data_IF_551899203331
#
_entry.id   IF_551899203331
#
_cell.length_a   1.000
_cell.length_b   1.000
_cell.length_c   1.000
_cell.angle_alpha   90.00
_cell.angle_beta   90.00
_cell.angle_gamma   90.00
#
_symmetry.space_group_name_H-M   'P 1'
#
loop_
_entity.id
_entity.type
_entity.pdbx_description
1 polymer ?
#
# COMPACT_ATOMS: atom_id res chain seq x y z
N UNK A 1 8.30 -26.92 -0.93
CA UNK A 1 7.71 -26.72 0.69
C UNK A 1 7.02 -25.97 0.50
N UNK A 2 6.04 -25.99 1.61
CA UNK A 2 4.27 -25.00 1.42
C UNK A 2 5.40 -23.70 2.24
N UNK A 3 4.97 -22.54 1.23
CA UNK A 3 5.09 -21.52 1.79
C UNK A 3 3.43 -21.07 1.44
N UNK A 4 2.55 -20.95 2.37
CA UNK A 4 1.35 -20.77 2.62
C UNK A 4 1.72 -19.26 3.14
N UNK A 5 1.08 -18.51 1.92
CA UNK A 5 0.54 -17.06 1.67
C UNK A 5 0.06 -16.83 2.92
N UNK A 6 0.09 -16.41 3.83
CA UNK A 6 -0.73 -16.37 5.33
C UNK A 6 -0.90 -15.07 4.54
N UNK A 7 -2.05 -14.93 4.28
CA UNK A 7 -3.25 -14.05 4.41
C UNK A 7 -2.83 -12.73 5.22
N UNK A 8 -2.08 -11.69 4.83
CA UNK A 8 -1.90 -10.98 6.48
C UNK A 8 -2.81 -10.17 6.87
N UNK A 9 -3.62 -10.60 7.30
CA UNK A 9 -5.34 -10.43 8.39
C UNK A 9 -4.42 -9.23 9.23
N UNK A 10 -5.17 -8.21 9.14
CA UNK A 10 -5.16 -7.23 10.53
C UNK A 10 -6.08 -7.04 10.87
N UNK A 11 -5.54 -7.26 12.72
CA UNK A 11 -6.51 -7.55 13.91
C UNK A 11 -7.32 -6.02 14.17
N UNK A 12 -8.62 -6.15 15.12
CA UNK A 12 -8.99 -5.06 15.46
C UNK A 12 -8.09 -3.70 15.98
N UNK A 13 -7.32 -2.64 16.08
CA UNK A 13 -6.78 -2.04 16.68
C UNK A 13 -5.46 -1.83 16.00
N UNK A 14 -4.87 -2.66 14.70
CA UNK A 14 -3.52 -2.56 14.06
C UNK A 14 -3.78 -1.18 13.58
N UNK A 15 -2.46 -0.79 13.03
CA UNK A 15 -1.94 0.31 12.34
C UNK A 15 -1.74 -0.39 11.19
N UNK A 16 -2.53 -0.16 10.03
CA UNK A 16 -2.47 -0.52 8.69
C UNK A 16 -2.27 0.06 8.25
N UNK A 17 -1.36 -0.24 6.82
CA UNK A 17 -0.75 0.27 5.74
C UNK A 17 -0.05 -0.56 4.11
N UNK A 18 -0.14 0.31 3.75
CA UNK A 18 -0.31 -0.18 1.89
C UNK A 18 1.20 0.28 2.16
N UNK A 19 2.00 -0.52 0.87
CA UNK A 19 3.04 0.25 0.08
C UNK A 19 2.79 -0.40 -1.49
N UNK A 20 3.00 0.77 -2.02
CA UNK A 20 2.88 0.59 -3.54
C UNK A 20 4.69 1.24 -4.08
N UNK A 21 4.98 0.40 -3.72
CA UNK A 21 7.09 0.68 -4.68
C UNK A 21 7.49 -0.68 -4.86
N UNK A 22 8.54 -0.17 -5.69
CA UNK A 22 8.83 -1.62 -6.94
C UNK A 22 10.09 -1.77 -5.01
N UNK A 23 10.57 -3.23 -5.35
CA UNK A 23 11.31 -4.02 -4.40
C UNK A 23 12.66 -3.13 -3.64
N UNK A 24 13.40 -2.42 -4.21
CA UNK A 24 14.35 -1.69 -3.97
C UNK A 24 13.38 -0.72 -2.49
N UNK A 25 13.02 0.43 -3.52
CA UNK A 25 12.22 1.51 -2.09
C UNK A 25 11.24 0.23 -1.41
N UNK A 26 10.76 -0.39 -1.46
CA UNK A 26 9.94 -1.33 -0.50
C UNK A 26 10.55 -1.79 0.95
N UNK A 27 11.56 -2.12 0.43
CA UNK A 27 12.31 -2.71 1.64
C UNK A 27 12.85 -2.05 2.94
N UNK A 28 12.91 -0.63 2.36
CA UNK A 28 13.40 0.69 2.75
C UNK A 28 11.89 0.80 4.25
N UNK A 29 10.75 0.93 3.15
CA UNK A 29 9.85 1.59 3.65
C UNK A 29 8.87 0.23 4.89
N UNK A 30 9.53 -1.07 4.27
CA UNK A 30 8.80 -1.73 4.83
C UNK A 30 9.23 -1.85 6.84
N UNK A 31 11.07 -1.88 6.54
CA UNK A 31 11.85 -1.15 7.58
C UNK A 31 11.37 -0.11 9.01
N UNK A 32 11.32 0.94 7.88
CA UNK A 32 10.79 2.11 8.62
C UNK A 32 9.06 2.08 9.28
N UNK A 33 7.99 1.45 8.22
CA UNK A 33 6.86 1.03 8.71
C UNK A 33 6.77 -0.12 9.76
N UNK A 34 7.24 -1.43 10.20
CA UNK A 34 8.04 -1.82 11.26
C UNK A 34 8.18 -1.43 12.40
N UNK A 35 8.98 -0.15 12.08
CA UNK A 35 9.40 0.41 13.64
C UNK A 35 8.55 1.33 14.07
N UNK A 36 8.21 1.79 13.60
CA UNK A 36 6.70 2.94 14.13
C UNK A 36 5.48 1.79 14.01
N UNK A 37 5.98 0.56 14.01
CA UNK A 37 4.67 -0.28 14.64
C UNK A 37 3.07 -0.57 13.77
N UNK A 38 3.07 -0.05 12.28
CA UNK A 38 2.42 -0.67 11.33
C UNK A 38 2.97 -1.92 11.20
N UNK A 39 1.38 -2.61 10.83
CA UNK A 39 1.47 -3.92 9.58
C UNK A 39 1.27 -3.21 8.40
N UNK A 40 2.00 -4.23 7.32
CA UNK A 40 1.85 -3.52 6.28
C UNK A 40 1.26 -4.58 5.13
N UNK A 41 0.61 -4.61 4.14
CA UNK A 41 0.37 -4.78 2.70
C UNK A 41 1.54 -4.76 1.72
N UNK A 42 2.26 -5.44 0.36
CA UNK A 42 3.26 -4.81 -0.28
C UNK A 42 2.24 -5.25 -1.92
N UNK A 43 1.88 -4.26 -2.56
CA UNK A 43 1.50 -4.99 -3.84
C UNK A 43 2.85 -3.82 -4.59
N UNK A 44 2.50 -5.22 -5.84
CA UNK A 44 3.60 -5.07 -7.27
C UNK A 44 2.91 -5.06 -8.08
N UNK A 45 1.25 -4.27 -8.57
CA UNK A 45 0.72 -3.66 -9.40
C UNK A 45 -0.13 -2.40 -9.19
N UNK A 46 -0.76 -2.05 -10.04
CA UNK A 46 -1.35 -1.02 -9.42
C UNK A 46 -2.97 -1.57 -9.53
N UNK A 47 -3.52 -2.56 -9.87
CA UNK A 47 -4.57 -3.14 -9.79
C UNK A 47 -4.96 -3.77 -8.56
N UNK A 48 -3.83 -4.31 -8.03
CA UNK A 48 -3.44 -4.98 -6.72
C UNK A 48 -3.71 -3.96 -5.72
N UNK A 49 -3.04 -2.72 -5.85
CA UNK A 49 -3.53 -2.05 -4.94
C UNK A 49 -4.89 -1.27 -5.03
N UNK A 50 -5.50 -1.18 -5.99
CA UNK A 50 -6.67 -0.16 -6.00
C UNK A 50 -7.82 -1.53 -5.27
N UNK A 51 -7.69 -2.70 -5.68
CA UNK A 51 -8.44 -3.86 -5.31
C UNK A 51 -8.44 -3.91 -3.56
N UNK A 52 -7.45 -3.60 -3.34
CA UNK A 52 -6.98 -3.58 -2.02
C UNK A 52 -7.65 -2.32 -1.15
N UNK A 53 -7.08 -1.04 -1.90
CA UNK A 53 -7.65 0.17 -1.29
C UNK A 53 -9.24 0.04 -1.19
N UNK A 54 -9.92 -0.73 -1.71
CA UNK A 54 -11.86 -0.72 -2.21
C UNK A 54 -12.05 -1.56 -0.98
N UNK A 55 -11.35 -2.36 -0.33
CA UNK A 55 -11.80 -3.22 0.92
C UNK A 55 -11.25 -2.70 1.84
N UNK A 56 -10.14 -2.31 1.96
CA UNK A 56 -9.29 -1.62 3.37
C UNK A 56 -8.77 -0.42 3.32
N UNK A 57 -9.50 0.40 4.35
CA UNK A 57 -9.34 1.46 4.57
C UNK A 57 -7.76 1.48 5.37
N UNK A 58 -6.60 2.04 4.93
CA UNK A 58 -5.24 1.84 5.99
C UNK A 58 -5.28 2.98 6.62
N UNK A 59 -4.48 3.28 7.23
CA UNK A 59 -4.07 4.02 8.35
C UNK A 59 -2.77 4.90 7.33
N UNK A 60 -2.26 3.82 6.57
CA UNK A 60 -0.86 4.60 5.79
C UNK A 60 -1.14 4.59 4.71
N UNK A 61 -0.65 5.34 3.63
CA UNK A 61 -0.68 4.97 2.25
C UNK A 61 0.57 5.47 1.49
N UNK A 62 1.90 4.30 1.33
CA UNK A 62 2.98 4.94 0.50
C UNK A 62 2.90 4.63 -0.54
N UNK A 63 3.02 5.04 -1.40
CA UNK A 63 3.14 5.47 -3.30
C UNK A 63 4.28 5.50 -4.01
N UNK A 64 5.49 4.85 -4.93
CA UNK A 64 5.78 5.47 -5.19
C UNK A 64 5.79 6.25 -6.53
N UNK A 65 5.85 7.45 -6.78
CA UNK A 65 5.83 8.34 -8.17
C UNK A 65 5.75 7.42 -9.03
N UNK A 66 6.65 6.41 -9.55
CA UNK A 66 6.79 5.85 -10.84
C UNK A 66 6.44 4.43 -10.23
N UNK A 67 5.36 3.56 -9.37
CA UNK A 67 5.35 2.36 -9.26
C UNK A 67 4.62 1.85 -10.54
N UNK A 68 4.70 0.59 -10.31
CA UNK A 68 4.62 -0.54 -11.46
C UNK A 68 4.81 -0.02 -13.03
N UNK A 69 6.10 0.87 -13.09
CA UNK A 69 6.61 1.74 -14.33
C UNK A 69 5.71 3.00 -15.00
N UNK A 70 5.22 3.26 -14.11
CA UNK A 70 4.00 4.45 -14.01
C UNK A 70 4.68 5.83 -14.39
N UNK A 71 4.61 6.74 -15.12
CA UNK A 71 5.13 8.67 -14.74
C UNK A 71 3.88 9.43 -13.47
N UNK A 72 4.57 9.82 -12.81
CA UNK A 72 3.99 10.69 -12.00
C UNK A 72 2.42 10.99 -12.15
N UNK A 73 2.28 11.25 -13.30
CA UNK A 73 1.12 11.77 -13.98
C UNK A 73 0.26 10.69 -14.38
N UNK A 74 0.51 9.89 -14.57
CA UNK A 74 -0.21 8.66 -15.20
C UNK A 74 -0.37 7.11 -14.18
N UNK A 75 0.26 7.37 -13.05
CA UNK A 75 -0.07 7.04 -11.89
C UNK A 75 -0.88 6.21 -11.45
N UNK A 76 -1.67 5.34 -11.81
CA UNK A 76 -3.14 4.91 -11.43
C UNK A 76 -3.83 5.10 -9.74
N UNK A 77 -3.01 4.82 -9.08
CA UNK A 77 -3.05 4.40 -7.16
C UNK A 77 -2.99 6.15 -6.85
N UNK A 78 -1.76 6.82 -7.55
CA UNK A 78 -2.36 7.72 -7.39
C UNK A 78 -3.20 9.12 -7.87
N UNK A 79 -4.00 8.68 -8.75
CA UNK A 79 -5.34 9.39 -9.28
C UNK A 79 -6.57 8.72 -8.68
N UNK A 80 -6.21 7.20 -8.37
CA UNK A 80 -7.53 6.43 -7.57
C UNK A 80 -7.45 7.65 -6.06
N UNK A 81 -6.44 7.18 -5.36
CA UNK A 81 -6.49 8.48 -4.14
C UNK A 81 -6.99 9.60 -4.48
N UNK A 82 -6.64 10.80 -5.46
CA UNK A 82 -6.79 11.95 -5.30
C UNK A 82 -8.36 12.24 -6.28
N UNK A 83 -9.11 10.77 -6.53
CA UNK A 83 -10.61 10.92 -6.60
C UNK A 83 -11.32 10.69 -5.34
N UNK A 84 -11.02 10.48 -4.51
CA UNK A 84 -11.46 9.38 -3.16
C UNK A 84 -12.31 11.60 -2.64
N UNK A 85 -13.00 11.28 -1.55
CA UNK A 85 -13.22 12.08 -1.23
C UNK A 85 -12.28 12.89 -0.11
N UNK A 86 -12.22 14.07 0.52
CA UNK A 86 -11.31 14.38 1.72
C UNK A 86 -11.56 13.80 2.68
N UNK A 87 -12.33 13.58 2.93
CA UNK A 87 -12.85 12.63 4.37
C UNK A 87 -11.82 11.62 4.43
N UNK A 88 -11.86 10.72 3.27
CA UNK A 88 -10.90 9.22 3.40
C UNK A 88 -9.50 9.97 3.03
N UNK A 89 -8.66 10.24 2.21
CA UNK A 89 -7.57 11.49 2.00
C UNK A 89 -6.91 11.77 3.02
N UNK A 90 -7.42 12.12 4.87
CA UNK A 90 -6.73 12.91 5.30
C UNK A 90 -7.49 12.33 7.03
#
# INVERSE_FOLDING_TARGET
MSSSEKADFFELGDKTSLICADANPAEAVKATLRELGFKFHVTETSEMAIERLRYTNYDCIVVHENFAGSLVRSNSVLNYLAALPMAQRR
#
